data_IF_100358556468
#
_entry.id   IF_100358556468
#
_cell.length_a   1.000
_cell.length_b   1.000
_cell.length_c   1.000
_cell.angle_alpha   90.00
_cell.angle_beta   90.00
_cell.angle_gamma   90.00
#
_symmetry.space_group_name_H-M   'P 1'
#
loop_
_entity.id
_entity.type
_entity.pdbx_description
1 polymer ?
#
# COMPACT_ATOMS: atom_id res chain seq x y z
N UNK A 1 61.13 32.17 -6.31
CA UNK A 1 60.80 33.05 -5.66
C UNK A 1 59.10 32.77 -6.23
N UNK A 2 59.23 33.46 -7.57
CA UNK A 2 57.96 33.22 -8.57
C UNK A 2 56.93 31.95 -8.89
N UNK A 3 57.91 30.98 -8.80
CA UNK A 3 57.16 29.55 -9.24
C UNK A 3 55.96 29.33 -8.19
N UNK A 4 56.40 29.76 -6.57
CA UNK A 4 55.43 29.43 -5.42
C UNK A 4 53.92 30.65 -5.33
N UNK A 5 54.25 31.69 -6.43
CA UNK A 5 53.65 32.88 -6.59
C UNK A 5 52.16 32.17 -7.47
N UNK A 6 52.69 31.51 -8.57
CA UNK A 6 51.99 30.95 -9.60
C UNK A 6 50.99 29.88 -9.50
N UNK A 7 51.84 28.79 -8.09
CA UNK A 7 50.96 27.97 -7.99
C UNK A 7 49.85 28.56 -6.76
N UNK A 8 49.88 29.52 -6.39
CA UNK A 8 48.52 29.72 -5.27
C UNK A 8 47.89 30.44 -6.41
N UNK A 9 48.31 31.29 -7.57
CA UNK A 9 47.20 31.59 -7.98
C UNK A 9 45.81 30.62 -8.84
N UNK A 10 46.77 29.49 -9.30
CA UNK A 10 46.14 28.13 -10.39
C UNK A 10 45.31 27.08 -8.85
N UNK A 11 45.80 27.67 -7.79
CA UNK A 11 44.72 27.09 -6.17
C UNK A 11 44.05 27.61 -6.16
N UNK A 12 43.80 29.10 -6.02
CA UNK A 12 42.71 30.07 -5.69
C UNK A 12 41.73 30.31 -7.10
N UNK A 13 42.33 30.06 -8.13
CA UNK A 13 40.97 29.74 -9.45
C UNK A 13 40.60 28.45 -9.58
N UNK A 14 41.58 27.39 -9.00
CA UNK A 14 40.82 26.04 -9.30
C UNK A 14 39.38 26.18 -7.91
N UNK A 15 40.14 26.49 -6.75
CA UNK A 15 38.86 26.49 -5.75
C UNK A 15 37.85 27.47 -5.92
N UNK A 16 37.68 28.92 -6.70
CA UNK A 16 36.60 29.56 -7.33
C UNK A 16 36.26 28.86 -7.77
N UNK A 17 36.64 28.23 -9.26
CA UNK A 17 35.65 27.44 -10.33
C UNK A 17 34.91 25.79 -9.33
N UNK A 18 35.21 25.78 -8.54
CA UNK A 18 34.66 24.28 -7.62
C UNK A 18 33.53 25.17 -7.31
N UNK A 19 33.59 26.39 -6.25
CA UNK A 19 32.57 26.78 -5.82
C UNK A 19 31.50 27.10 -6.90
N UNK A 20 31.84 27.40 -7.87
CA UNK A 20 31.22 28.34 -9.18
C UNK A 20 30.34 26.83 -9.52
N UNK A 21 31.03 25.71 -9.73
CA UNK A 21 30.29 24.63 -10.45
C UNK A 21 29.56 24.62 -9.30
N UNK A 22 29.71 23.88 -7.67
CA UNK A 22 28.83 23.47 -6.47
C UNK A 22 27.52 24.46 -6.47
N UNK A 23 27.77 25.70 -6.47
CA UNK A 23 26.98 26.76 -6.50
C UNK A 23 25.89 27.04 -7.36
N UNK A 24 26.29 27.16 -8.30
CA UNK A 24 25.49 27.39 -9.68
C UNK A 24 25.24 26.19 -10.85
N UNK A 25 26.01 25.32 -10.89
CA UNK A 25 26.08 24.29 -11.68
C UNK A 25 25.75 22.63 -11.26
N UNK A 26 26.10 22.65 -10.16
CA UNK A 26 25.42 21.64 -9.09
C UNK A 26 23.90 21.28 -8.93
N UNK A 27 23.23 20.97 -9.00
CA UNK A 27 21.65 20.71 -9.19
C UNK A 27 21.88 20.64 -7.37
N UNK A 28 21.15 21.96 -6.61
CA UNK A 28 21.09 21.19 -5.08
C UNK A 28 20.24 20.46 -4.85
N UNK A 29 20.26 19.04 -4.75
CA UNK A 29 19.23 18.36 -4.43
C UNK A 29 18.71 18.71 -3.06
N UNK A 30 18.33 20.03 -3.05
CA UNK A 30 17.65 20.18 -2.08
C UNK A 30 15.99 20.13 -2.83
N UNK A 31 15.45 19.01 -2.95
CA UNK A 31 13.88 18.45 -2.78
C UNK A 31 13.68 18.90 -4.42
N UNK A 32 13.97 18.17 -5.19
CA UNK A 32 13.31 18.15 -6.37
C UNK A 32 12.03 17.27 -5.88
N UNK A 33 10.84 17.34 -5.35
CA UNK A 33 9.64 16.72 -5.52
C UNK A 33 10.05 15.64 -7.06
N UNK A 34 9.41 14.40 -7.10
CA UNK A 34 8.75 14.14 -8.32
C UNK A 34 8.08 14.45 -8.47
N UNK A 35 7.69 15.13 -9.74
CA UNK A 35 6.84 16.00 -10.64
C UNK A 35 6.11 14.64 -10.41
N UNK A 36 4.56 14.56 -10.15
CA UNK A 36 3.60 13.78 -10.09
C UNK A 36 3.01 14.41 -11.77
N UNK A 37 3.24 13.25 -12.56
CA UNK A 37 2.77 13.73 -13.92
C UNK A 37 2.08 12.67 -14.20
N UNK A 38 0.71 13.23 -14.30
CA UNK A 38 -0.79 12.38 -14.76
C UNK A 38 -0.80 12.60 -16.43
N UNK A 39 -0.49 11.16 -16.61
CA UNK A 39 -0.86 10.64 -18.46
C UNK A 39 -2.52 10.34 -18.46
N UNK A 40 -2.89 10.86 -19.31
CA UNK A 40 -4.13 10.77 -19.19
C UNK A 40 -4.19 9.64 -20.44
N UNK A 41 -5.29 8.89 -20.41
CA UNK A 41 -4.57 7.43 -21.18
C UNK A 41 -6.01 7.67 -22.26
N UNK A 42 -5.22 7.98 -23.54
CA UNK A 42 -5.79 8.16 -24.88
C UNK A 42 -6.37 7.10 -24.84
N UNK A 43 -7.77 6.44 -24.68
CA UNK A 43 -9.15 6.61 -25.70
C UNK A 43 -10.05 6.34 -24.81
N UNK A 44 -11.14 7.06 -25.32
CA UNK A 44 -12.54 6.42 -25.92
C UNK A 44 -13.13 7.99 -26.13
N UNK A 45 -13.61 8.56 -27.52
CA UNK A 45 -14.34 9.20 -27.77
C UNK A 45 -15.98 9.06 -26.94
N UNK A 46 -15.99 9.93 -26.05
CA UNK A 46 -17.06 10.64 -25.76
C UNK A 46 -17.25 11.85 -24.97
N UNK A 47 -17.55 12.80 -25.76
CA UNK A 47 -16.88 14.37 -26.23
C UNK A 47 -18.45 14.98 -25.23
N UNK A 48 -19.04 14.30 -24.67
CA UNK A 48 -19.92 14.94 -23.44
C UNK A 48 -19.17 14.95 -21.58
N UNK A 49 -18.08 14.57 -21.66
CA UNK A 49 -17.56 14.06 -20.00
C UNK A 49 -15.83 14.92 -19.81
N UNK A 50 -15.40 15.62 -20.95
CA UNK A 50 -14.05 16.41 -20.99
C UNK A 50 -14.01 17.18 -20.04
N UNK A 51 -14.80 17.77 -19.32
CA UNK A 51 -14.35 18.64 -18.77
C UNK A 51 -14.30 18.43 -16.88
N UNK A 52 -15.72 17.23 -16.83
CA UNK A 52 -15.51 17.06 -15.61
C UNK A 52 -14.78 16.22 -15.12
N UNK A 53 -13.44 15.29 -15.91
CA UNK A 53 -12.25 14.51 -15.48
C UNK A 53 -11.31 15.51 -15.40
N UNK A 54 -10.92 16.74 -16.34
CA UNK A 54 -9.70 17.19 -15.27
C UNK A 54 -9.82 17.41 -13.60
N UNK A 55 -11.41 18.31 -13.66
CA UNK A 55 -11.68 18.40 -12.17
C UNK A 55 -11.60 17.27 -11.15
N UNK A 56 -11.91 16.26 -11.54
CA UNK A 56 -11.44 14.95 -10.80
C UNK A 56 -10.19 15.02 -10.45
N UNK A 57 -9.14 15.22 -11.64
CA UNK A 57 -7.60 14.48 -12.03
C UNK A 57 -7.22 15.72 -11.27
N UNK A 58 -7.71 16.91 -10.95
CA UNK A 58 -6.91 17.89 -10.32
C UNK A 58 -7.00 17.51 -8.25
N UNK A 59 -8.53 17.46 -8.36
CA UNK A 59 -8.91 16.78 -6.94
C UNK A 59 -8.17 15.70 -6.24
N UNK A 60 -8.04 14.56 -7.29
CA UNK A 60 -7.31 13.58 -7.23
C UNK A 60 -5.54 14.01 -6.74
N UNK A 61 -5.02 14.64 -7.73
CA UNK A 61 -3.69 14.77 -7.93
C UNK A 61 -3.93 15.93 -6.50
N UNK A 62 -4.61 16.44 -6.14
CA UNK A 62 -4.19 17.21 -4.48
C UNK A 62 -4.15 16.37 -3.22
N UNK A 63 -5.48 15.87 -3.45
CA UNK A 63 -5.06 14.29 -2.45
C UNK A 63 -4.69 13.63 -2.28
N UNK A 64 -3.54 13.60 -3.49
CA UNK A 64 -2.23 12.24 -3.29
C UNK A 64 -0.97 13.46 -3.25
N UNK A 65 -1.02 14.33 -3.21
CA UNK A 65 -0.17 16.06 -2.91
C UNK A 65 -0.11 15.94 -1.08
N UNK A 66 -1.20 16.21 -1.01
CA UNK A 66 -1.55 15.90 0.88
C UNK A 66 -1.17 14.95 1.23
N UNK A 67 -1.48 13.37 1.37
CA UNK A 67 -1.02 12.16 1.48
C UNK A 67 0.42 12.14 1.10
N UNK A 68 1.12 12.84 0.56
CA UNK A 68 2.85 12.79 0.34
C UNK A 68 3.37 13.10 1.11
N UNK A 69 3.24 13.70 2.05
CA UNK A 69 3.86 14.24 3.29
C UNK A 69 3.27 13.84 4.40
N UNK A 70 2.82 12.37 5.00
CA UNK A 70 2.21 11.72 5.86
C UNK A 70 4.21 11.53 6.59
N UNK A 71 4.51 11.68 7.52
CA UNK A 71 5.73 11.31 8.23
C UNK A 71 5.70 10.35 9.10
N UNK A 72 5.39 9.28 9.06
CA UNK A 72 5.05 8.13 10.19
C UNK A 72 6.21 8.51 11.29
N UNK A 73 5.93 8.80 12.37
CA UNK A 73 6.26 8.97 13.51
C UNK A 73 6.92 7.41 14.02
N UNK A 74 8.35 7.31 14.29
CA UNK A 74 8.23 5.93 14.52
C UNK A 74 8.87 5.65 15.72
N UNK A 75 8.67 6.98 16.58
CA UNK A 75 8.25 6.62 18.04
C UNK A 75 7.46 5.72 18.83
N UNK A 76 6.15 5.41 18.04
CA UNK A 76 5.27 4.49 18.37
C UNK A 76 5.88 3.13 18.98
N UNK A 77 6.96 3.03 17.74
CA UNK A 77 7.43 1.56 17.99
C UNK A 77 8.49 1.62 19.20
N UNK A 78 8.71 2.76 19.97
CA UNK A 78 9.70 3.05 21.15
C UNK A 78 8.67 2.43 22.57
N UNK A 79 7.38 2.84 22.16
CA UNK A 79 6.50 2.87 23.49
C UNK A 79 6.32 1.52 23.87
N UNK A 80 5.92 1.54 25.82
CA UNK A 80 6.31 0.30 26.18
C UNK A 80 4.59 -0.08 25.81
N UNK A 81 3.73 0.61 25.54
CA UNK A 81 2.35 0.09 24.83
C UNK A 81 2.25 -0.44 23.58
N UNK A 82 3.65 -0.33 23.10
CA UNK A 82 3.21 -1.12 21.69
C UNK A 82 4.53 -2.55 21.79
N UNK A 83 5.22 -2.18 22.76
CA UNK A 83 6.01 -4.11 23.45
C UNK A 83 4.76 -4.87 24.14
N UNK A 84 3.72 -4.39 24.30
CA UNK A 84 2.42 -4.98 25.19
C UNK A 84 1.27 -5.46 24.15
N UNK A 85 1.52 -5.29 22.70
CA UNK A 85 0.44 -5.56 21.99
C UNK A 85 0.98 -6.97 21.72
N UNK A 86 0.60 -7.88 21.78
CA UNK A 86 0.43 -9.28 21.53
C UNK A 86 -0.19 -9.55 20.26
N UNK A 87 0.60 -10.18 19.53
CA UNK A 87 -0.39 -10.80 18.28
C UNK A 87 -1.10 -12.22 19.29
N UNK A 88 -2.41 -12.26 18.64
CA UNK A 88 -3.18 -13.53 19.56
C UNK A 88 -3.69 -13.89 18.41
N UNK A 89 -2.92 -15.16 17.92
CA UNK A 89 -3.20 -16.01 17.19
C UNK A 89 -4.47 -17.39 16.94
N UNK A 90 -5.19 -15.95 16.35
CA UNK A 90 -6.44 -16.77 16.47
C UNK A 90 -6.66 -18.03 15.49
N UNK A 91 -6.96 -19.23 16.19
CA UNK A 91 -6.75 -20.65 15.40
C UNK A 91 -8.10 -20.58 14.78
N UNK A 92 -8.63 -20.36 12.96
CA UNK A 92 -9.44 -19.96 12.18
C UNK A 92 -9.27 -21.44 12.54
N UNK A 93 -10.67 -21.82 13.32
CA UNK A 93 -11.16 -23.67 13.11
C UNK A 93 -12.16 -23.17 12.23
N UNK A 94 -11.89 -24.14 10.75
CA UNK A 94 -12.99 -24.01 9.36
C UNK A 94 -13.96 -24.45 9.91
N UNK A 95 -15.24 -24.30 9.62
CA UNK A 95 -16.64 -24.06 10.52
C UNK A 95 -17.11 -25.78 9.26
N UNK A 96 -16.54 -26.42 8.88
CA UNK A 96 -16.59 -27.28 7.70
C UNK A 96 -17.56 -27.25 6.66
N UNK A 97 -18.28 -26.14 7.16
CA UNK A 97 -19.89 -25.64 6.63
C UNK A 97 -19.31 -24.83 5.47
N UNK A 98 -18.07 -24.73 4.34
CA UNK A 98 -17.85 -23.79 3.15
C UNK A 98 -18.41 -24.04 1.72
N UNK A 99 -19.15 -22.74 1.74
CA UNK A 99 -19.43 -23.05 0.04
C UNK A 99 -21.05 -23.95 -0.01
N UNK A 100 -21.87 -23.04 -1.22
CA UNK A 100 -23.24 -23.75 -1.45
C UNK A 100 -22.51 -24.69 -2.23
N UNK A 101 -23.38 -25.78 -2.73
CA UNK A 101 -23.55 -26.73 -4.00
C UNK A 101 -23.05 -25.44 -5.13
N UNK A 102 -21.91 -25.94 -5.77
CA UNK A 102 -21.75 -25.03 -7.06
C UNK A 102 -22.63 -25.56 -8.22
N UNK A 103 -23.70 -24.31 -8.40
CA UNK A 103 -24.50 -24.27 -9.39
C UNK A 103 -24.31 -24.03 -10.93
N UNK A 104 -22.93 -24.48 -10.91
CA UNK A 104 -22.39 -24.41 -12.16
C UNK A 104 -21.85 -25.72 -12.49
N UNK A 105 -22.03 -27.14 -11.80
CA UNK A 105 -21.82 -28.12 -11.62
C UNK A 105 -22.75 -29.14 -13.02
N UNK A 106 -22.57 -29.94 -13.72
CA UNK A 106 -23.21 -30.64 -14.70
C UNK A 106 -23.84 -31.26 -14.11
N UNK A 107 -24.94 -31.55 -14.62
CA UNK A 107 -26.72 -32.22 -13.67
C UNK A 107 -25.73 -33.99 -13.41
N UNK A 108 -25.74 -34.21 -12.33
CA UNK A 108 -25.71 -35.76 -11.90
C UNK A 108 -24.02 -35.57 -11.09
N UNK A 109 -23.59 -34.28 -11.12
CA UNK A 109 -22.41 -34.60 -10.24
C UNK A 109 -22.69 -33.84 -8.80
N UNK A 110 -23.97 -34.18 -8.20
CA UNK A 110 -23.99 -33.63 -6.50
C UNK A 110 -23.36 -34.92 -5.52
N UNK A 111 -22.16 -34.49 -5.21
CA UNK A 111 -21.88 -35.10 -3.82
C UNK A 111 -22.58 -34.40 -2.73
N UNK A 112 -23.83 -35.24 -2.92
CA UNK A 112 -24.57 -35.39 -1.25
C UNK A 112 -23.16 -35.77 -0.16
N UNK A 113 -22.76 -34.19 0.53
CA UNK A 113 -22.55 -34.40 1.70
C UNK A 113 -23.54 -34.93 2.96
N UNK A 114 -22.69 -36.25 3.28
CA UNK A 114 -23.74 -36.81 4.30
C UNK A 114 -23.50 -36.47 5.38
N UNK A 115 -25.37 -35.46 6.31
CA UNK A 115 -25.66 -35.52 7.10
C UNK A 115 -25.75 -36.70 7.82
N UNK A 116 -24.21 -37.13 8.41
CA UNK A 116 -24.05 -38.26 9.67
C UNK A 116 -23.52 -37.53 11.05
N UNK A 117 -23.79 -36.73 11.07
CA UNK A 117 -23.17 -35.94 11.99
C UNK A 117 -24.14 -35.44 13.71
N UNK A 118 -25.24 -35.68 13.62
CA UNK A 118 -26.44 -35.83 14.09
C UNK A 118 -27.14 -36.45 14.84
N UNK A 119 -26.89 -37.62 15.29
CA UNK A 119 -27.10 -38.55 15.91
C UNK A 119 -26.61 -38.93 17.46
N UNK A 120 -26.57 -37.92 18.39
CA UNK A 120 -26.33 -37.95 20.04
C UNK A 120 -26.75 -36.89 20.50
N UNK A 121 -27.94 -37.66 20.51
CA UNK A 121 -28.97 -36.42 21.43
C UNK A 121 -30.38 -37.19 21.33
N UNK A 122 -30.94 -37.55 22.43
CA UNK A 122 -32.42 -37.72 22.66
C UNK A 122 -33.24 -38.75 22.30
N UNK A 123 -33.70 -39.97 22.71
CA UNK A 123 -35.17 -40.32 22.67
C UNK A 123 -34.88 -41.96 23.62
N UNK A 124 -34.83 -41.91 24.86
CA UNK A 124 -35.41 -42.94 25.60
C UNK A 124 -36.95 -42.55 26.33
N UNK A 125 -38.05 -43.20 25.19
CA UNK A 125 -39.25 -43.12 25.26
C UNK A 125 -39.28 -43.94 26.69
N UNK A 126 -39.58 -43.80 28.24
CA UNK A 126 -39.89 -45.18 29.29
C UNK A 126 -41.29 -45.60 28.86
N UNK A 127 -41.36 -47.05 28.54
CA UNK A 127 -42.52 -47.87 28.44
C UNK A 127 -43.10 -47.90 29.92
N UNK A 128 -44.29 -47.39 30.10
CA UNK A 128 -45.20 -47.85 31.39
C UNK A 128 -45.45 -48.96 30.84
N UNK A 129 -45.90 -49.95 31.96
CA UNK A 129 -47.04 -51.20 32.05
C UNK A 129 -47.64 -51.02 32.85
N UNK A 130 -48.70 -51.64 32.91
CA UNK A 130 -50.19 -51.54 34.32
C UNK A 130 -49.44 -53.00 35.53
#
# INVERSE_FOLDING_TARGET
MSKIRNIIIFIVIGAALVLVYIFFIKPSDKGEAPSLVSSSPSAVTNTAVLADNSEIAQEFLTLLLSVRSIKLNDAIFSDKAFDALLETPVDLVQDGTEGRPNPFAPLGSDVIASENDAVAGANTKSPLTP
#
